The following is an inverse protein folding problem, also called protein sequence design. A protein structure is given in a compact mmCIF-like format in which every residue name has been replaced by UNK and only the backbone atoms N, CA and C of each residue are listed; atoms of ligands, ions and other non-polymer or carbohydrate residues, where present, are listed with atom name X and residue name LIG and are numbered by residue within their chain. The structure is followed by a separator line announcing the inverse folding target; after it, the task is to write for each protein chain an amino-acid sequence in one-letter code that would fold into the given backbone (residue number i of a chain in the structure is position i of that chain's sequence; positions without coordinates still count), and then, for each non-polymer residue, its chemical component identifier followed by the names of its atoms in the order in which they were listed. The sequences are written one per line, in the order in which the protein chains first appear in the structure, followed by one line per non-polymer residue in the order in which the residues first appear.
data_IF_609303749756
#
_entry.id   IF_609303749756
#
_cell.length_a   1.000
_cell.length_b   1.000
_cell.length_c   1.000
_cell.angle_alpha   90.00
_cell.angle_beta   90.00
_cell.angle_gamma   90.00
#
_symmetry.space_group_name_H-M   'P 1'
#
loop_
_entity.id
_entity.type
_entity.pdbx_description
1 polymer ?
#
# COMPACT_ATOMS: atom_id res chain seq x y z
N UNK A 1 -2.59 -4.40 27.65
CA UNK A 1 -2.63 -4.96 26.63
C UNK A 1 -3.50 -3.79 25.56
N UNK A 2 -2.69 -3.49 24.67
CA UNK A 2 -2.81 -2.73 23.61
C UNK A 2 -3.89 -3.57 22.86
N UNK A 3 -5.18 -3.12 22.78
CA UNK A 3 -5.84 -3.20 21.35
C UNK A 3 -6.75 -2.31 20.67
N UNK A 4 -5.65 -2.06 19.95
CA UNK A 4 -5.87 -0.56 18.99
C UNK A 4 -7.47 -0.72 18.02
N UNK A 5 -7.63 -1.73 17.92
CA UNK A 5 -8.46 -1.88 16.97
C UNK A 5 -10.03 -2.70 17.05
N UNK A 6 -10.14 -3.34 18.42
CA UNK A 6 -11.30 -3.96 18.79
C UNK A 6 -10.82 -5.25 18.35
N UNK A 7 -9.96 -5.73 17.85
CA UNK A 7 -9.87 -6.82 17.15
C UNK A 7 -9.52 -8.07 18.95
N UNK A 8 -10.07 -7.52 19.81
CA UNK A 8 -10.14 -8.42 20.95
C UNK A 8 -11.89 -9.54 20.81
N UNK A 9 -12.68 -9.08 19.73
CA UNK A 9 -13.37 -9.77 19.26
C UNK A 9 -13.46 -11.09 18.43
N UNK A 10 -12.12 -10.92 18.20
CA UNK A 10 -11.29 -12.36 18.14
C UNK A 10 -11.55 -13.39 18.80
N UNK A 11 -12.13 -14.45 19.04
CA UNK A 11 -12.40 -15.56 20.15
C UNK A 11 -11.02 -16.25 20.50
N UNK A 12 -9.68 -15.69 19.25
CA UNK A 12 -8.45 -16.36 19.60
C UNK A 12 -7.46 -15.40 20.17
N UNK A 13 -6.46 -16.32 21.06
CA UNK A 13 -5.98 -15.42 21.59
C UNK A 13 -4.69 -14.87 20.80
N UNK A 14 -4.60 -13.76 19.95
CA UNK A 14 -3.42 -13.12 19.44
C UNK A 14 -1.58 -13.51 20.25
N UNK A 15 -0.89 -14.72 19.04
CA UNK A 15 0.54 -14.43 19.85
C UNK A 15 1.02 -13.52 19.45
N UNK A 16 1.78 -13.12 20.86
CA UNK A 16 2.86 -12.05 21.11
C UNK A 16 4.41 -12.52 21.13
N UNK A 17 4.80 -12.12 19.94
CA UNK A 17 6.53 -12.38 19.40
C UNK A 17 7.23 -11.31 20.47
N UNK A 18 8.34 -11.11 20.76
CA UNK A 18 9.56 -10.19 21.10
C UNK A 18 10.37 -10.38 20.01
N UNK A 19 10.66 -9.46 18.93
CA UNK A 19 12.34 -9.73 18.41
C UNK A 19 12.55 -8.42 17.85
N UNK A 20 13.85 -8.12 17.59
CA UNK A 20 14.47 -7.03 17.04
C UNK A 20 14.80 -7.42 15.54
N UNK A 21 13.92 -5.89 14.76
CA UNK A 21 14.28 -6.20 13.39
C UNK A 21 16.02 -5.80 12.96
N UNK A 22 16.50 -5.17 13.89
CA UNK A 22 18.11 -5.18 13.60
C UNK A 22 19.15 -6.28 14.29
N UNK A 23 18.34 -7.31 14.33
CA UNK A 23 18.82 -8.28 14.71
C UNK A 23 19.13 -9.67 13.60
N UNK A 24 20.08 -9.47 13.42
CA UNK A 24 20.46 -10.69 11.72
C UNK A 24 19.33 -11.89 12.21
N UNK A 25 19.47 -12.51 13.24
CA UNK A 25 18.69 -14.08 13.81
C UNK A 25 17.77 -13.45 13.89
N UNK A 26 16.60 -12.54 13.97
CA UNK A 26 15.68 -12.39 14.35
C UNK A 26 14.83 -12.28 12.99
N UNK A 27 15.33 -11.86 11.92
CA UNK A 27 14.36 -11.80 10.79
C UNK A 27 13.95 -13.17 9.96
N UNK A 28 15.26 -14.12 9.86
CA UNK A 28 14.43 -15.37 9.24
C UNK A 28 13.20 -16.09 10.73
N UNK A 29 13.78 -15.88 11.71
CA UNK A 29 12.14 -16.24 12.81
C UNK A 29 11.25 -15.70 12.03
N UNK A 30 11.30 -14.52 11.94
CA UNK A 30 10.04 -13.55 11.82
C UNK A 30 9.72 -14.00 10.37
N UNK A 31 10.08 -13.89 9.34
CA UNK A 31 9.91 -14.73 7.87
C UNK A 31 9.12 -16.21 8.05
N UNK A 32 9.75 -17.10 9.36
CA UNK A 32 8.78 -18.26 9.14
C UNK A 32 7.32 -17.98 9.79
N UNK A 33 7.45 -17.39 11.15
CA UNK A 33 6.21 -17.12 11.48
C UNK A 33 5.31 -16.65 10.80
N UNK A 34 5.65 -15.62 9.69
CA UNK A 34 4.77 -14.72 8.71
C UNK A 34 3.96 -15.82 7.62
N UNK A 35 5.08 -16.83 7.20
CA UNK A 35 4.79 -17.89 6.28
C UNK A 35 3.66 -18.95 6.84
N UNK A 36 4.22 -19.05 8.53
CA UNK A 36 3.51 -20.43 8.88
C UNK A 36 1.78 -19.72 9.05
N UNK A 37 2.02 -18.45 9.42
CA UNK A 37 0.70 -17.53 9.57
C UNK A 37 -0.41 -17.75 8.04
N UNK A 38 0.88 -18.12 7.10
CA UNK A 38 0.26 -17.65 5.82
C UNK A 38 -0.70 -16.30 5.98
N UNK A 39 0.02 -15.36 5.93
CA UNK A 39 -0.04 -13.70 5.72
C UNK A 39 -0.48 -13.10 5.06
N UNK A 40 -1.81 -12.43 4.42
CA UNK A 40 -2.66 -12.19 3.64
C UNK A 40 -1.64 -10.55 3.69
N UNK A 41 -1.39 -10.11 4.48
CA UNK A 41 -1.08 -8.46 4.90
C UNK A 41 -0.56 -8.19 6.15
N UNK A 42 0.57 -7.48 5.44
CA UNK A 42 1.51 -7.30 6.93
C UNK A 42 0.87 -5.56 7.22
N UNK A 43 0.85 -5.47 8.62
CA UNK A 43 0.35 -4.02 9.12
C UNK A 43 1.72 -3.81 9.80
N UNK A 44 2.82 -2.95 9.40
CA UNK A 44 3.66 -2.24 9.91
C UNK A 44 3.63 -0.80 10.36
N UNK A 45 4.58 -1.23 11.83
CA UNK A 45 4.08 0.71 12.61
C UNK A 45 5.65 0.91 12.79
N UNK A 46 6.26 0.19 12.57
CA UNK A 46 8.17 0.11 13.02
C UNK A 46 8.73 1.41 11.91
N UNK A 47 9.68 2.51 12.23
CA UNK A 47 9.91 3.64 11.64
C UNK A 47 11.37 2.56 10.75
N UNK A 48 12.05 3.56 9.85
CA UNK A 48 13.37 3.37 9.40
C UNK A 48 12.71 2.57 8.06
N UNK A 49 13.65 1.97 7.68
CA UNK A 49 14.14 0.80 6.28
C UNK A 49 14.38 -0.68 6.91
N UNK A 50 14.15 -1.59 6.91
CA UNK A 50 14.83 -3.22 7.49
C UNK A 50 15.65 -3.08 6.06
N UNK A 51 15.77 -2.92 5.20
CA UNK A 51 16.74 -3.20 3.63
C UNK A 51 18.15 -2.69 4.19
N UNK A 52 19.03 -2.88 3.63
CA UNK A 52 20.32 -2.59 3.10
C UNK A 52 20.56 -1.84 2.06
N UNK A 53 20.47 -0.58 2.47
CA UNK A 53 20.89 0.10 0.80
C UNK A 53 21.86 -0.18 0.09
N UNK A 54 23.03 -0.90 0.59
CA UNK A 54 24.14 -0.85 0.08
C UNK A 54 23.63 -2.06 -0.67
N UNK A 55 23.07 -3.37 -0.61
CA UNK A 55 22.55 -4.45 -1.37
C UNK A 55 22.09 -4.29 -2.39
N UNK A 56 21.08 -2.87 -2.24
CA UNK A 56 20.36 -2.25 -3.59
C UNK A 56 21.05 -1.95 -4.74
N UNK A 57 22.70 -1.78 -4.14
CA UNK A 57 23.34 -0.83 -5.58
C UNK A 57 23.55 -2.03 -6.59
N UNK A 58 23.23 -3.53 -6.68
CA UNK A 58 24.09 -4.38 -7.45
C UNK A 58 22.57 -4.95 -8.92
N UNK A 59 21.37 -4.12 -8.72
CA UNK A 59 20.34 -4.67 -9.59
C UNK A 59 19.14 -4.24 -8.81
N UNK A 60 18.15 -3.77 -9.57
CA UNK A 60 16.56 -3.47 -8.99
C UNK A 60 16.50 -4.48 -7.96
N UNK A 61 16.21 -4.29 -6.66
CA UNK A 61 15.31 -4.95 -5.70
C UNK A 61 14.41 -5.24 -6.01
N UNK A 62 13.96 -7.30 -6.27
CA UNK A 62 13.16 -7.63 -6.51
C UNK A 62 12.50 -7.34 -4.84
N UNK A 63 11.19 -7.04 -4.56
CA UNK A 63 10.42 -7.32 -3.27
C UNK A 63 11.42 -8.23 -2.64
N UNK A 64 11.67 -9.42 -2.57
CA UNK A 64 12.61 -10.38 -2.36
C UNK A 64 13.67 -10.44 -1.24
N UNK A 65 14.69 -9.11 -1.25
CA UNK A 65 15.33 -8.47 -0.28
C UNK A 65 14.58 -7.76 0.52
N UNK A 66 13.64 -7.29 1.01
CA UNK A 66 13.42 -6.72 1.83
C UNK A 66 13.09 -7.59 3.04
N UNK A 67 14.11 -7.92 3.73
CA UNK A 67 14.13 -8.57 5.49
C UNK A 67 12.91 -9.07 5.62
N UNK A 68 12.93 -9.42 6.92
CA UNK A 68 11.95 -10.36 7.45
C UNK A 68 10.24 -10.39 6.73
N UNK A 69 10.07 -9.24 5.87
CA UNK A 69 8.75 -9.20 5.23
C UNK A 69 8.74 -10.10 3.99
N UNK A 70 10.50 -9.87 3.19
CA UNK A 70 10.27 -10.58 1.88
C UNK A 70 9.90 -12.31 1.97
N UNK A 71 10.01 -12.60 3.02
CA UNK A 71 9.87 -13.99 3.29
C UNK A 71 8.33 -14.75 2.69
N UNK A 72 7.34 -13.82 2.93
CA UNK A 72 5.81 -13.99 2.34
C UNK A 72 5.36 -13.13 1.03
N UNK A 73 5.01 -13.65 0.24
CA UNK A 73 4.69 -12.11 -0.84
C UNK A 73 3.29 -11.86 -0.43
N UNK A 74 3.32 -10.80 0.44
CA UNK A 74 2.04 -10.01 1.39
C UNK A 74 2.30 -8.57 1.10
N UNK A 75 1.35 -7.92 0.49
CA UNK A 75 1.30 -6.24 0.90
C UNK A 75 1.84 -5.81 2.05
N UNK A 76 2.72 -4.73 2.39
CA UNK A 76 3.23 -4.55 3.58
C UNK A 76 2.66 -2.85 3.68
N UNK A 77 1.80 -2.99 4.71
CA UNK A 77 0.82 -1.61 5.10
C UNK A 77 1.77 -0.53 5.89
N UNK A 78 2.71 -0.10 5.72
CA UNK A 78 2.88 1.18 6.36
C UNK A 78 2.03 2.09 6.90
N UNK A 79 1.91 1.79 8.37
CA UNK A 79 1.14 2.66 9.48
C UNK A 79 2.07 3.82 10.08
N UNK A 80 2.04 4.96 9.99
CA UNK A 80 2.31 6.05 10.96
C UNK A 80 2.60 6.25 12.41
N UNK A 81 3.20 5.93 13.45
CA UNK A 81 3.22 6.46 14.68
C UNK A 81 3.57 8.28 14.60
N UNK A 82 3.19 9.13 14.73
CA UNK A 82 3.76 10.19 14.46
C UNK A 82 4.40 10.80 16.25
N UNK A 83 5.27 11.26 16.46
CA UNK A 83 5.93 12.41 17.50
C UNK A 83 5.19 13.26 17.71
N UNK A 84 4.00 14.05 17.26
CA UNK A 84 3.88 15.48 17.25
C UNK A 84 2.23 14.85 18.17
N UNK A 85 1.76 15.42 18.71
CA UNK A 85 0.66 15.41 19.38
C UNK A 85 -0.58 15.73 18.35
N UNK A 86 -1.49 15.04 18.49
CA UNK A 86 -2.69 15.11 18.03
C UNK A 86 -3.02 16.49 17.51
N UNK A 87 -3.43 17.34 18.58
CA UNK A 87 -3.41 18.84 18.59
C UNK A 87 -2.75 19.54 17.59
N UNK A 88 -1.70 19.70 17.53
CA UNK A 88 -0.33 20.08 16.71
C UNK A 88 -0.87 19.70 15.25
N UNK A 89 -1.04 18.41 15.53
CA UNK A 89 -1.36 18.38 13.82
C UNK A 89 -2.34 18.54 13.41
N UNK A 90 -3.23 18.95 14.20
CA UNK A 90 -4.45 19.56 13.42
C UNK A 90 -4.63 20.97 13.78
N UNK A 91 -4.22 21.41 13.95
CA UNK A 91 -4.00 22.97 14.20
C UNK A 91 -2.87 23.42 13.04
N UNK A 92 -2.42 22.51 12.14
CA UNK A 92 -1.13 22.69 11.22
C UNK A 92 -1.78 22.12 9.69
N UNK A 93 -1.45 23.33 9.19
CA UNK A 93 -1.70 22.96 7.15
C UNK A 93 -0.46 21.61 7.09
N UNK A 94 1.07 22.24 7.92
CA UNK A 94 1.97 21.43 7.31
C UNK A 94 1.77 20.08 7.15
N UNK A 95 1.02 19.40 8.11
CA UNK A 95 0.72 17.78 7.90
C UNK A 95 1.66 17.23 9.08
N UNK A 96 2.60 15.80 9.00
CA UNK A 96 3.59 15.39 9.55
C UNK A 96 4.58 16.49 9.49
N UNK A 97 5.65 16.26 10.39
CA UNK A 97 7.01 16.62 10.62
C UNK A 97 7.47 16.42 9.80
N UNK A 98 8.98 17.24 9.49
CA UNK A 98 9.71 16.62 8.83
C UNK A 98 10.42 14.84 8.78
N UNK A 99 10.40 15.22 10.28
CA UNK A 99 11.29 14.19 11.11
C UNK A 99 10.36 12.62 10.69
N UNK A 100 8.92 13.50 11.20
CA UNK A 100 7.66 12.14 10.79
C UNK A 100 7.93 11.61 9.28
N UNK A 101 7.92 12.28 8.25
CA UNK A 101 8.14 12.46 7.44
C UNK A 101 9.48 11.12 7.08
N UNK A 102 10.59 11.46 7.33
CA UNK A 102 11.93 11.24 6.95
C UNK A 102 11.87 9.44 7.18
N UNK A 103 11.44 9.40 8.80
CA UNK A 103 11.56 8.03 9.38
C UNK A 103 10.53 7.34 9.11
N UNK A 104 9.12 7.95 8.86
CA UNK A 104 7.97 6.93 8.73
C UNK A 104 7.54 6.77 7.40
N UNK A 105 7.81 7.37 6.64
CA UNK A 105 7.85 7.23 4.99
C UNK A 105 8.63 7.35 4.42
N UNK A 106 9.38 8.35 4.02
CA UNK A 106 10.46 8.12 3.11
C UNK A 106 11.42 6.83 3.29
N UNK A 107 12.16 6.31 4.37
CA UNK A 107 13.13 5.41 4.49
C UNK A 107 11.91 4.09 4.57
N UNK A 108 10.81 3.70 5.41
CA UNK A 108 9.90 2.62 5.28
C UNK A 108 9.74 2.41 3.39
N UNK A 109 9.14 3.17 2.51
CA UNK A 109 9.13 3.32 1.46
C UNK A 109 10.42 2.71 0.36
N UNK A 110 11.67 2.47 0.50
CA UNK A 110 12.84 2.47 0.24
C UNK A 110 12.62 0.60 0.22
N UNK A 111 11.88 0.31 1.45
CA UNK A 111 11.29 -1.33 1.65
C UNK A 111 10.10 -1.59 0.80
N UNK A 112 9.90 -0.38 -0.27
CA UNK A 112 8.55 -0.89 -1.20
C UNK A 112 7.38 -0.81 -0.08
N UNK A 113 6.92 -0.40 1.03
CA UNK A 113 6.21 -0.48 1.56
C UNK A 113 4.78 0.58 1.81
N UNK A 114 3.54 0.29 1.63
CA UNK A 114 2.56 1.20 0.85
C UNK A 114 2.19 1.79 2.27
N UNK A 115 2.48 3.60 1.85
CA UNK A 115 2.26 3.76 2.70
C UNK A 115 0.97 4.42 3.07
N UNK A 116 0.35 4.18 4.81
CA UNK A 116 -1.50 4.31 4.59
C UNK A 116 -1.66 5.97 5.22
N UNK A 117 -1.50 5.98 6.45
CA UNK A 117 -2.37 6.80 7.35
C UNK A 117 -1.46 6.94 8.48
N UNK A 118 -1.28 8.09 9.36
CA UNK A 118 -0.85 8.34 10.54
C UNK A 118 -2.41 8.28 11.39
N UNK A 119 -1.93 6.92 12.35
CA UNK A 119 -2.98 5.96 13.19
C UNK A 119 -3.07 6.35 14.50
N UNK A 120 -1.52 7.03 15.53
CA UNK A 120 -1.28 7.19 16.25
C UNK A 120 -0.39 8.57 16.57
N UNK A 121 -0.90 9.14 17.60
CA UNK A 121 -0.30 10.13 18.03
C UNK A 121 0.55 10.25 19.73
N UNK A 122 1.66 11.42 19.81
CA UNK A 122 2.44 11.22 20.94
C UNK A 122 1.61 11.90 21.94
N UNK A 123 1.49 10.73 23.14
CA UNK A 123 0.59 11.60 24.43
C UNK A 123 1.61 12.65 25.07
N UNK A 124 1.52 13.64 25.52
CA UNK A 124 2.50 14.09 26.94
C UNK A 124 2.93 13.27 27.66
N UNK A 125 3.93 13.21 27.99
CA UNK A 125 4.61 12.04 29.08
C UNK A 125 4.11 12.19 30.24
N UNK A 126 3.88 11.25 30.73
CA UNK A 126 2.99 11.05 32.00
C UNK A 126 4.11 10.04 32.93
N UNK A 127 4.08 10.58 34.77
CA UNK A 127 4.95 9.81 35.76
C UNK A 127 4.04 8.90 36.15
N UNK A 128 4.82 7.58 35.72
CA UNK A 128 4.36 6.21 36.12
C UNK A 128 4.15 6.13 38.20
N UNK A 129 3.02 6.23 38.38
CA UNK A 129 2.92 6.14 40.34
C UNK A 129 3.54 5.41 40.83
N UNK A 130 4.25 3.87 40.22
CA UNK A 130 4.31 2.90 41.09
C UNK A 130 5.80 3.03 40.90
N UNK A 131 6.96 3.08 39.53
CA UNK A 131 7.94 3.29 39.08
C UNK A 131 8.93 4.47 39.21
N UNK A 132 7.68 5.69 39.36
CA UNK A 132 8.29 7.03 39.29
C UNK A 132 8.79 7.63 37.89
N UNK A 133 9.03 6.55 36.90
CA UNK A 133 9.22 6.84 35.27
C UNK A 133 8.64 7.58 34.41
N UNK A 134 9.05 8.37 33.45
CA UNK A 134 8.82 9.41 32.64
C UNK A 134 7.83 8.18 31.54
N UNK A 135 6.96 7.99 31.18
CA UNK A 135 6.10 6.82 30.60
C UNK A 135 5.56 8.05 29.42
N UNK A 136 6.12 7.38 27.67
CA UNK A 136 5.31 8.17 26.70
C UNK A 136 4.72 6.93 26.14
N UNK A 137 3.06 7.44 25.56
CA UNK A 137 2.53 6.71 25.16
C UNK A 137 1.50 7.39 23.68
N UNK A 138 1.32 6.23 23.13
CA UNK A 138 0.75 6.81 21.56
C UNK A 138 -0.52 6.47 21.77
N UNK A 139 -1.98 7.89 21.38
CA UNK A 139 -2.81 7.48 21.73
C UNK A 139 -3.46 7.29 20.10
N UNK A 140 -4.18 6.42 19.43
CA UNK A 140 -4.65 5.87 18.23
C UNK A 140 -5.93 6.82 18.09
N UNK A 141 -6.07 7.50 16.50
CA UNK A 141 -7.09 8.14 16.28
C UNK A 141 -8.53 7.40 15.39
N UNK A 142 -9.32 6.97 16.24
CA UNK A 142 -10.29 5.73 16.10
C UNK A 142 -10.57 5.56 14.30
N UNK A 143 -10.79 6.97 14.13
CA UNK A 143 -11.60 6.79 12.45
C UNK A 143 -10.24 6.66 11.78
N UNK A 144 -8.80 7.14 11.99
CA UNK A 144 -7.88 6.44 10.97
C UNK A 144 -7.18 5.21 10.98
N UNK A 145 -7.53 4.97 12.43
CA UNK A 145 -6.97 3.26 12.23
C UNK A 145 -8.58 2.38 11.82
N UNK A 146 -9.35 2.63 11.86
CA UNK A 146 -10.78 1.97 10.98
C UNK A 146 -10.43 1.71 9.52
N UNK A 147 -9.98 3.08 9.25
CA UNK A 147 -9.67 2.97 7.84
C UNK A 147 -9.14 2.30 7.56
N UNK A 148 -7.85 2.36 7.91
CA UNK A 148 -6.33 1.32 7.55
C UNK A 148 -6.66 -0.08 8.09
N UNK A 149 -7.61 -0.67 9.23
CA UNK A 149 -8.34 -1.95 8.82
C UNK A 149 -8.94 -2.30 7.83
N UNK A 150 -10.02 -1.58 6.98
CA UNK A 150 -11.04 -1.57 6.15
C UNK A 150 -10.17 -1.82 5.24
N UNK A 151 -9.20 -0.82 4.94
CA UNK A 151 -7.93 -1.26 3.68
C UNK A 151 -6.73 -2.57 4.08
N UNK A 152 -6.46 -2.98 4.81
CA UNK A 152 -5.94 -4.06 5.29
C UNK A 152 -6.71 -5.44 4.91
N UNK A 153 -8.18 -5.46 5.29
CA UNK A 153 -9.23 -6.58 5.18
C UNK A 153 -9.48 -6.33 3.28
N UNK A 154 -9.33 -4.99 2.78
CA UNK A 154 -9.75 -5.22 1.01
C UNK A 154 -8.76 -5.85 0.57
N UNK A 155 -6.87 -5.75 1.09
CA UNK A 155 -6.16 -6.18 0.39
C UNK A 155 -5.87 -8.07 0.83
N UNK A 156 -6.56 -8.57 2.09
CA UNK A 156 -6.46 -9.83 2.30
C UNK A 156 -7.59 -10.36 1.30
N UNK A 157 -8.98 -10.03 1.19
CA UNK A 157 -10.27 -10.10 0.38
C UNK A 157 -9.57 -10.47 -1.53
N UNK A 158 -8.26 -9.36 -1.62
CA UNK A 158 -8.17 -9.59 -2.58
C UNK A 158 -6.88 -10.40 -3.17
N UNK A 159 -6.19 -10.57 -2.50
CA UNK A 159 -5.23 -12.04 -2.25
C UNK A 159 -6.25 -13.13 -2.34
N UNK A 160 -7.21 -13.27 -1.81
CA UNK A 160 -7.96 -14.73 -1.53
C UNK A 160 -9.12 -14.56 -2.60
N UNK A 161 -9.03 -13.92 -3.45
CA UNK A 161 -9.84 -14.13 -5.12
C UNK A 161 -9.80 -14.41 -6.06
N UNK A 162 -10.29 -15.49 -6.71
CA UNK A 162 -9.78 -16.17 -7.39
C UNK A 162 -9.44 -14.74 -8.75
N UNK A 163 -8.27 -15.28 -9.72
CA UNK A 163 -7.65 -14.53 -10.26
C UNK A 163 -8.70 -14.03 -11.49
N UNK A 164 -9.54 -15.26 -12.21
CA UNK A 164 -10.80 -14.52 -13.13
C UNK A 164 -11.87 -13.54 -12.92
N UNK A 165 -12.12 -14.24 -11.22
CA UNK A 165 -13.09 -13.05 -10.90
C UNK A 165 -12.33 -11.75 -10.19
N UNK A 166 -11.30 -10.98 -10.23
CA UNK A 166 -10.44 -9.90 -10.05
C UNK A 166 -11.22 -8.93 -11.20
N UNK A 167 -11.46 -7.53 -10.86
CA UNK A 167 -11.96 -6.48 -11.94
C UNK A 167 -10.23 -5.68 -11.59
N UNK A 168 -10.16 -5.09 -12.69
CA UNK A 168 -8.64 -4.58 -13.15
C UNK A 168 -9.33 -3.47 -13.44
N UNK A 169 -9.00 -2.25 -13.12
CA UNK A 169 -9.44 -0.93 -14.05
C UNK A 169 -7.86 0.02 -14.38
N UNK A 170 -7.90 -0.01 -15.73
CA UNK A 170 -6.73 1.06 -16.12
C UNK A 170 -7.31 2.14 -16.80
N UNK A 171 -5.81 2.71 -15.41
CA UNK A 171 -6.44 4.54 -16.34
C UNK A 171 -5.09 4.97 -16.54
N UNK A 172 -5.33 5.91 -18.01
CA UNK A 172 -4.43 6.81 -18.72
C UNK A 172 -4.76 7.69 -18.97
N UNK A 173 -3.47 8.51 -18.61
CA UNK A 173 -3.34 9.57 -18.79
C UNK A 173 -3.15 10.28 -20.07
N UNK A 174 -4.51 11.83 -20.08
CA UNK A 174 -4.28 12.04 -20.99
C UNK A 174 -4.06 13.81 -21.30
N UNK A 175 -2.81 14.25 -21.80
CA UNK A 175 -2.58 15.04 -21.42
C UNK A 175 -1.51 16.01 -22.32
N UNK A 176 -2.29 17.13 -23.34
CA UNK A 176 -2.92 18.10 -23.10
C UNK A 176 -4.36 17.43 -23.51
N UNK A 177 -5.41 17.95 -23.12
CA UNK A 177 -6.84 17.16 -22.97
C UNK A 177 -7.62 17.11 -24.81
N UNK A 178 -6.80 16.45 -25.35
CA UNK A 178 -7.29 16.62 -26.93
C UNK A 178 -7.17 14.70 -27.57
N UNK A 179 -8.41 14.77 -28.15
CA UNK A 179 -8.55 13.32 -28.93
C UNK A 179 -7.37 12.74 -29.47
N UNK A 180 -6.48 13.60 -30.24
CA UNK A 180 -5.17 12.98 -30.56
C UNK A 180 -4.04 13.31 -30.06
N UNK A 181 -4.47 13.07 -28.62
CA UNK A 181 -2.83 13.31 -27.59
C UNK A 181 -3.82 12.38 -26.68
N UNK A 182 -4.49 10.76 -26.64
CA UNK A 182 -5.33 10.19 -26.15
C UNK A 182 -3.93 9.44 -25.94
N UNK A 183 -4.27 8.99 -23.96
CA UNK A 183 -2.97 8.01 -23.69
C UNK A 183 -2.26 8.67 -23.89
N UNK A 184 -1.60 9.37 -23.91
CA UNK A 184 0.15 10.13 -24.06
C UNK A 184 0.65 10.24 -22.85
N UNK A 185 2.45 9.49 -22.95
CA UNK A 185 2.83 9.73 -21.44
C UNK A 185 4.28 10.49 -22.64
N UNK A 186 4.85 11.14 -21.99
CA UNK A 186 6.27 11.55 -21.76
C UNK A 186 7.28 10.37 -22.31
N UNK A 187 7.89 10.30 -23.44
CA UNK A 187 8.36 9.46 -23.63
C UNK A 187 8.21 7.95 -23.46
N UNK A 188 7.30 7.09 -23.43
CA UNK A 188 6.56 6.19 -22.99
C UNK A 188 5.24 5.90 -24.08
N UNK A 189 5.33 4.55 -25.05
CA UNK A 189 4.37 4.39 -25.50
C UNK A 189 3.42 3.54 -24.90
N UNK A 190 2.53 4.81 -24.02
CA UNK A 190 1.47 4.27 -23.38
C UNK A 190 0.22 3.15 -23.82
N UNK A 191 -0.04 3.56 -25.29
CA UNK A 191 -1.38 2.34 -25.75
C UNK A 191 -0.47 1.38 -25.67
N UNK A 192 1.05 1.02 -26.49
CA UNK A 192 1.43 -0.03 -27.07
C UNK A 192 1.83 -0.96 -24.89
N UNK A 193 1.95 -0.15 -24.03
CA UNK A 193 2.20 -0.95 -22.85
C UNK A 193 1.17 -0.87 -21.98
N UNK A 194 -0.62 -0.54 -22.30
CA UNK A 194 -1.07 -1.03 -22.12
C UNK A 194 -1.76 -2.22 -22.62
N UNK A 195 -1.84 -2.60 -24.02
CA UNK A 195 -2.12 -3.68 -25.09
C UNK A 195 -1.02 -4.77 -24.18
N UNK A 196 0.24 -4.36 -23.87
CA UNK A 196 1.00 -5.68 -23.31
C UNK A 196 0.57 -6.08 -22.36
N UNK A 197 -0.04 -5.22 -21.05
CA UNK A 197 -0.32 -5.66 -19.81
C UNK A 197 -1.79 -6.42 -19.83
N UNK A 198 -2.67 -5.40 -20.86
CA UNK A 198 -3.52 -6.40 -20.75
C UNK A 198 -3.04 -8.02 -21.13
N UNK A 199 -2.49 -8.43 -22.46
CA UNK A 199 -1.93 -9.64 -22.76
C UNK A 199 -1.66 -10.13 -21.33
N UNK A 200 -0.41 -9.99 -20.96
CA UNK A 200 0.11 -10.56 -19.73
C UNK A 200 -0.67 -11.08 -18.58
N UNK A 201 -1.71 -9.69 -18.35
CA UNK A 201 -3.23 -10.80 -17.38
C UNK A 201 -4.44 -11.23 -18.07
N UNK A 202 -4.08 -11.67 -19.42
CA UNK A 202 -5.07 -12.94 -19.51
C UNK A 202 -4.54 -14.18 -19.71
N UNK A 203 -3.01 -13.81 -19.76
CA UNK A 203 -1.95 -15.13 -19.45
C UNK A 203 -2.01 -15.72 -17.90
N UNK A 204 -2.42 -14.25 -16.99
CA UNK A 204 -1.91 -14.99 -16.04
C UNK A 204 -3.30 -15.30 -14.99
N UNK A 205 -4.30 -15.68 -16.39
CA UNK A 205 -6.04 -16.12 -16.21
C UNK A 205 -7.06 -14.76 -15.42
N UNK A 206 -6.87 -13.85 -15.99
CA UNK A 206 -7.66 -12.40 -15.49
C UNK A 206 -8.65 -12.55 -16.78
N UNK A 207 -10.25 -12.46 -16.50
CA UNK A 207 -11.23 -12.33 -17.16
C UNK A 207 -10.83 -11.14 -18.20
N UNK A 208 -10.48 -11.14 -19.42
CA UNK A 208 -10.20 -9.87 -20.42
C UNK A 208 -10.91 -10.34 -21.85
N UNK A 209 -12.33 -9.70 -21.56
CA UNK A 209 -13.79 -10.09 -22.71
C UNK A 209 -13.41 -9.86 -23.74
N UNK A 210 -12.88 -8.42 -23.97
CA UNK A 210 -12.53 -7.82 -25.22
C UNK A 210 -11.12 -7.86 -25.52
N UNK A 211 -10.17 -8.14 -25.80
CA UNK A 211 -8.97 -8.10 -26.55
C UNK A 211 -8.59 -7.27 -27.64
N UNK A 212 -8.38 -6.02 -27.42
CA UNK A 212 -7.57 -5.44 -28.93
C UNK A 212 -6.56 -5.89 -29.49
N UNK A 213 -6.93 -6.38 -30.70
CA UNK A 213 -5.93 -6.41 -31.63
C UNK A 213 -4.14 -6.11 -31.70
N UNK A 214 -4.24 -5.17 -31.44
CA UNK A 214 -2.69 -4.35 -31.59
C UNK A 214 -3.13 -3.15 -30.26
N UNK A 215 -2.63 -1.89 -30.66
CA UNK A 215 -2.52 -0.36 -29.85
C UNK A 215 -3.26 0.05 -30.38
N UNK A 216 -3.64 -0.20 -31.60
CA UNK A 216 -4.14 0.49 -32.94
C UNK A 216 -5.66 0.43 -32.38
N UNK A 217 -6.15 -0.82 -32.09
CA UNK A 217 -7.21 -1.80 -32.11
C UNK A 217 -7.38 -0.65 -30.73
N UNK A 218 -6.85 -1.10 -29.64
CA UNK A 218 -7.20 -0.25 -28.33
C UNK A 218 -7.70 1.46 -28.61
N UNK A 219 -6.53 2.09 -29.22
CA UNK A 219 -7.12 3.21 -29.45
C UNK A 219 -8.34 3.53 -30.07
N UNK A 220 -8.60 2.90 -31.26
CA UNK A 220 -9.66 2.86 -31.73
C UNK A 220 -10.94 2.44 -31.12
N UNK A 221 -10.63 1.49 -30.34
CA UNK A 221 -12.56 1.08 -29.15
C UNK A 221 -12.07 2.28 -27.90
N UNK A 222 -11.31 2.58 -27.70
CA UNK A 222 -10.89 3.88 -26.86
C UNK A 222 -11.74 5.59 -27.17
N UNK A 223 -11.41 5.32 -28.77
CA UNK A 223 -12.45 6.58 -29.49
C UNK A 223 -13.54 6.30 -29.78
N UNK A 224 -14.11 5.40 -29.85
CA UNK A 224 -15.62 4.92 -30.21
C UNK A 224 -16.56 4.97 -28.82
N UNK A 225 -15.78 5.01 -27.51
CA UNK A 225 -16.51 5.38 -26.49
C UNK A 225 -16.62 7.19 -26.18
N UNK A 226 -16.80 7.55 -25.22
CA UNK A 226 -16.61 8.78 -24.82
C UNK A 226 -15.45 9.71 -24.57
N UNK A 227 -15.17 10.52 -25.64
CA UNK A 227 -13.93 11.36 -25.27
C UNK A 227 -13.93 12.43 -25.01
N UNK A 228 -12.59 13.29 -24.79
CA UNK A 228 -12.78 14.59 -24.43
C UNK A 228 -12.99 16.11 -25.44
N UNK A 229 -13.36 15.80 -26.17
CA UNK A 229 -13.89 16.61 -27.27
C UNK A 229 -15.73 17.28 -26.91
N UNK A 230 -15.80 16.83 -25.56
CA UNK A 230 -17.41 16.77 -25.14
C UNK A 230 -18.52 15.47 -25.35
N UNK A 231 -19.20 15.66 -24.61
CA UNK A 231 -20.28 15.03 -24.84
C UNK A 231 -21.72 15.06 -26.09
N UNK A 232 -20.85 14.14 -26.91
CA UNK A 232 -21.70 14.42 -28.09
C UNK A 232 -22.84 13.58 -28.04
N UNK A 233 -23.63 12.64 -27.10
CA UNK A 233 -24.60 11.86 -26.66
C UNK A 233 -24.37 10.04 -26.95
N UNK A 234 -22.91 10.00 -27.09
CA UNK A 234 -22.82 9.04 -27.13
C UNK A 234 -23.10 8.22 -25.66
N UNK A 235 -23.95 6.98 -25.55
CA UNK A 235 -24.49 6.36 -24.11
C UNK A 235 -23.31 5.44 -24.14
N UNK A 236 -22.52 5.78 -22.68
CA UNK A 236 -21.72 4.90 -22.48
C UNK A 236 -22.58 3.84 -21.82
N UNK A 237 -22.19 2.56 -23.15
CA UNK A 237 -22.79 1.45 -22.26
C UNK A 237 -22.12 0.95 -21.21
N UNK A 238 -21.73 1.22 -19.92
CA UNK A 238 -20.78 0.98 -19.18
C UNK A 238 -20.91 -0.11 -19.30
N UNK A 239 -20.12 -1.16 -19.52
CA UNK A 239 -19.85 -2.40 -19.51
C UNK A 239 -19.32 -2.36 -17.69
N UNK A 240 -20.86 -3.08 -16.82
CA UNK A 240 -20.38 -3.21 -15.25
C UNK A 240 -20.28 -4.85 -15.29
#
# INVERSE_FOLDING_TARGET
GWNPLGLNSLKNPLPLFSASLKDGDAAPIIGSLLAEAKTDVIMNMTSFAVSDPAAAADGMPGLASVGPFGAVDAPVLQLVLSASRVEDWQGSSAGLTARDLAMNVALPELDGRLLTRAVGFKQPARRDALTHAMTTAYEAVPDRAAWVARLAAGWARLRQRPVADARVGLIMANYPNRDGRLANGVGLDTPASVHAAMRIMADAGYAVDAMPPDSAGLIADLRAGPTNEGWQGRACDAVM
#
